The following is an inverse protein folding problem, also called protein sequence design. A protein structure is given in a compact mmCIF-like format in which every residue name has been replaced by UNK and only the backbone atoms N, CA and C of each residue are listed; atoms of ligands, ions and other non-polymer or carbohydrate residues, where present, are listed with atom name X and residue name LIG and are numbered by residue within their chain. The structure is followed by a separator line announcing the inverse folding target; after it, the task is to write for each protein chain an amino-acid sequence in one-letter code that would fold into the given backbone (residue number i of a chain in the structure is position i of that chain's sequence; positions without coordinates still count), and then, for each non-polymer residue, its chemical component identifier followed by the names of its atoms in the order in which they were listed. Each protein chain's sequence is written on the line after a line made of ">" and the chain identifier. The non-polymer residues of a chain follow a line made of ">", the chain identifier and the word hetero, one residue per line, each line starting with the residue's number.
data_IF_857491349573
#
_entry.id   IF_857491349573
#
_cell.length_a   1.000
_cell.length_b   1.000
_cell.length_c   1.000
_cell.angle_alpha   90.00
_cell.angle_beta   90.00
_cell.angle_gamma   90.00
#
_symmetry.space_group_name_H-M   'P 1'
#
loop_
_entity.id
_entity.type
_entity.pdbx_description
1 polymer ?
#
# COMPACT_ATOMS: atom_id res chain seq x y z
N UNK A 1 -10.88 9.73 41.72
CA UNK A 1 -12.25 10.33 40.18
C UNK A 1 -12.09 9.40 39.28
N UNK A 2 -12.78 8.51 38.55
CA UNK A 2 -12.71 7.98 37.42
C UNK A 2 -13.10 9.06 36.51
N UNK A 3 -11.89 8.72 35.54
CA UNK A 3 -12.59 9.95 34.50
C UNK A 3 -13.51 9.18 33.71
N UNK A 4 -14.09 10.62 33.43
CA UNK A 4 -15.12 10.63 32.42
C UNK A 4 -14.90 10.01 30.93
N UNK A 5 -14.24 9.68 30.62
CA UNK A 5 -13.08 8.94 29.26
C UNK A 5 -13.70 7.37 29.03
N UNK A 6 -13.56 7.23 28.39
CA UNK A 6 -14.03 5.65 27.63
C UNK A 6 -12.66 4.30 28.13
N UNK A 7 -12.62 3.69 28.93
CA UNK A 7 -11.31 2.80 28.31
C UNK A 7 -10.85 2.31 26.88
N UNK A 8 -9.36 2.06 26.69
CA UNK A 8 -9.47 1.36 25.48
C UNK A 8 -10.49 0.15 25.22
N UNK A 9 -10.65 0.00 24.11
CA UNK A 9 -11.26 -0.88 23.59
C UNK A 9 -10.80 -1.09 22.23
N UNK A 10 -10.00 -2.15 21.89
CA UNK A 10 -9.12 -2.83 20.75
C UNK A 10 -10.15 -2.46 19.23
N UNK A 11 -11.51 -3.31 19.84
CA UNK A 11 -12.53 -3.81 18.55
C UNK A 11 -12.88 -2.62 18.38
N UNK A 12 -13.26 -1.65 19.04
CA UNK A 12 -13.90 -0.19 19.07
C UNK A 12 -13.09 0.66 17.91
N UNK A 13 -11.83 0.67 17.99
CA UNK A 13 -10.51 1.24 17.56
C UNK A 13 -10.31 0.53 16.00
N UNK A 14 -10.34 -0.89 15.64
CA UNK A 14 -10.44 -1.44 14.94
C UNK A 14 -11.36 -1.48 13.86
N UNK A 15 -12.80 -1.07 14.24
CA UNK A 15 -14.12 -0.21 13.92
C UNK A 15 -14.31 1.05 13.71
N UNK A 16 -13.06 1.91 13.90
CA UNK A 16 -13.42 3.28 13.53
C UNK A 16 -14.11 4.05 14.09
N UNK A 17 -14.59 3.21 15.48
CA UNK A 17 -15.30 3.95 16.49
C UNK A 17 -14.89 4.16 17.83
N UNK A 18 -13.43 4.42 18.22
CA UNK A 18 -12.35 4.74 19.23
C UNK A 18 -11.18 5.54 18.40
N UNK A 19 -11.11 6.54 18.85
CA UNK A 19 -9.68 6.77 18.80
C UNK A 19 -8.87 6.90 19.80
N UNK A 20 -7.41 6.38 19.94
CA UNK A 20 -6.69 6.17 21.28
C UNK A 20 -6.03 7.86 21.00
N UNK A 21 -5.84 8.38 21.87
CA UNK A 21 -5.12 9.86 22.66
C UNK A 21 -4.15 9.77 23.02
N UNK A 22 -2.77 10.74 22.28
CA UNK A 22 -1.67 10.46 22.86
C UNK A 22 -1.05 11.99 23.16
N UNK A 23 -0.24 12.31 24.05
CA UNK A 23 -0.20 13.49 24.10
C UNK A 23 1.40 13.43 24.03
N UNK A 24 2.06 14.66 23.22
CA UNK A 24 3.55 14.84 23.19
C UNK A 24 3.86 16.36 22.57
N UNK A 25 5.27 16.20 21.64
CA UNK A 25 5.63 17.63 21.46
C UNK A 25 6.51 16.79 20.20
N UNK A 26 5.91 16.83 19.07
CA UNK A 26 6.63 16.10 17.96
C UNK A 26 8.38 16.69 17.28
N UNK A 27 8.32 17.84 17.47
CA UNK A 27 9.50 18.97 17.94
C UNK A 27 10.59 18.72 18.50
N UNK A 28 10.25 17.99 19.83
CA UNK A 28 10.88 17.75 21.04
C UNK A 28 11.56 16.61 20.82
N UNK A 29 10.86 15.47 20.14
CA UNK A 29 10.38 14.23 19.80
C UNK A 29 10.31 13.67 21.71
N UNK A 30 9.09 14.23 22.28
CA UNK A 30 8.56 13.33 23.24
C UNK A 30 7.21 13.03 22.91
N UNK A 31 6.89 12.13 23.48
CA UNK A 31 5.69 11.53 23.50
C UNK A 31 5.53 10.46 22.09
N UNK A 32 6.18 10.84 21.20
CA UNK A 32 6.38 9.81 19.87
C UNK A 32 6.62 7.88 20.54
N UNK A 33 7.31 8.10 20.74
CA UNK A 33 7.32 6.00 21.09
C UNK A 33 6.21 5.78 21.65
N UNK A 34 5.66 6.51 22.71
CA UNK A 34 4.19 5.66 23.25
C UNK A 34 3.65 5.35 22.13
N UNK A 35 3.55 6.50 21.42
CA UNK A 35 2.31 6.04 19.77
C UNK A 35 2.32 5.23 18.87
N UNK A 36 4.01 5.18 18.40
CA UNK A 36 4.81 3.99 17.51
C UNK A 36 4.48 2.71 18.35
N UNK A 37 4.73 2.20 19.38
CA UNK A 37 4.38 1.21 19.88
C UNK A 37 2.65 0.93 20.25
N UNK A 38 2.12 1.69 20.71
CA UNK A 38 1.11 1.28 20.26
C UNK A 38 0.66 1.09 19.17
N UNK A 39 0.90 1.66 18.06
CA UNK A 39 0.69 1.40 16.13
C UNK A 39 0.55 0.35 16.21
N UNK A 40 2.14 0.16 16.47
CA UNK A 40 2.76 -1.80 16.20
C UNK A 40 2.22 -2.30 16.63
N UNK A 41 1.56 -2.04 17.99
CA UNK A 41 0.65 -3.45 18.60
C UNK A 41 -0.66 -3.91 18.12
N UNK A 42 -1.17 -2.22 17.76
CA UNK A 42 -3.01 -2.78 17.30
C UNK A 42 -3.39 -2.52 15.95
N UNK A 43 -2.74 -1.18 15.25
CA UNK A 43 -2.83 -1.24 13.75
C UNK A 43 -2.92 -2.50 12.78
N UNK A 44 -3.89 -2.83 12.51
CA UNK A 44 -4.34 -3.01 11.29
C UNK A 44 -3.30 -4.10 10.48
N UNK A 45 -2.63 -5.31 10.58
CA UNK A 45 -2.14 -5.76 9.28
C UNK A 45 -3.16 -5.81 7.94
N UNK A 46 -2.35 -5.82 6.72
CA UNK A 46 -2.92 -5.75 5.81
C UNK A 46 -4.30 -6.72 5.43
N UNK A 47 -5.41 -6.15 4.93
CA UNK A 47 -6.47 -6.64 5.32
C UNK A 47 -7.43 -6.96 3.89
N UNK A 48 -7.78 -8.21 3.89
CA UNK A 48 -8.76 -8.17 2.33
C UNK A 48 -9.20 -7.48 1.49
N UNK A 49 -8.96 -7.56 0.13
CA UNK A 49 -9.93 -6.17 -0.44
C UNK A 49 -10.82 -6.80 -1.13
N UNK A 50 -11.83 -5.94 -0.67
CA UNK A 50 -13.43 -6.37 -2.04
C UNK A 50 -12.82 -6.00 -3.12
N UNK A 51 -13.19 -6.99 -4.50
CA UNK A 51 -13.37 -6.64 -6.05
C UNK A 51 -14.88 -7.30 -6.41
N UNK A 52 -15.07 -6.58 -7.88
CA UNK A 52 -16.61 -7.10 -8.07
C UNK A 52 -16.72 -8.54 -8.48
N UNK A 53 -15.99 -9.60 -7.83
CA UNK A 53 -16.44 -10.81 -7.77
C UNK A 53 -15.80 -12.09 -6.73
N UNK A 54 -14.97 -10.98 -5.74
CA UNK A 54 -14.87 -11.98 -4.66
C UNK A 54 -13.87 -10.91 -3.94
N UNK A 55 -13.39 -10.93 -2.65
CA UNK A 55 -12.69 -10.40 -1.88
C UNK A 55 -11.16 -11.35 -2.25
N UNK A 56 -10.10 -10.41 -2.07
CA UNK A 56 -8.77 -11.12 -2.08
C UNK A 56 -8.66 -10.81 -0.62
N UNK A 57 -7.84 -12.06 0.08
CA UNK A 57 -7.04 -12.02 0.80
C UNK A 57 -5.50 -11.88 0.67
N UNK A 58 -4.55 -11.03 2.02
CA UNK A 58 -3.71 -11.03 1.64
C UNK A 58 -2.57 -12.25 1.78
N UNK A 59 -3.16 -13.47 2.39
CA UNK A 59 -2.19 -14.79 2.20
C UNK A 59 -2.23 -15.08 0.88
N UNK A 60 -3.04 -14.91 -0.22
CA UNK A 60 -3.10 -15.85 -1.38
C UNK A 60 -1.74 -16.15 -1.64
N UNK A 61 -0.82 -16.78 -2.46
CA UNK A 61 -0.11 -16.36 -3.22
C UNK A 61 0.13 -16.21 -4.25
N UNK A 62 -1.29 -15.82 -4.70
CA UNK A 62 -0.70 -15.33 -6.57
C UNK A 62 -1.35 -13.22 -6.16
N UNK A 63 -0.02 -12.97 -6.83
CA UNK A 63 0.33 -11.20 -7.23
C UNK A 63 -0.74 -10.65 -7.21
N UNK A 64 -1.35 -10.13 -6.83
CA UNK A 64 -2.59 -8.52 -6.82
C UNK A 64 -2.90 -7.13 -6.48
N UNK A 65 -2.75 -6.75 -7.10
CA UNK A 65 -2.61 -4.71 -6.51
C UNK A 65 -3.62 -3.99 -7.43
N UNK A 66 -3.46 -2.91 -7.26
CA UNK A 66 -4.39 -1.82 -7.68
C UNK A 66 -3.49 -0.23 -7.61
N UNK A 67 -3.73 0.19 -8.43
CA UNK A 67 -3.47 1.88 -8.65
C UNK A 67 -3.95 2.86 -8.21
N UNK A 68 -3.65 3.69 -7.10
CA UNK A 68 -4.59 4.41 -6.17
C UNK A 68 -4.00 5.76 -6.59
N UNK A 69 -2.90 6.10 -6.82
CA UNK A 69 -2.12 7.66 -7.52
C UNK A 69 -1.61 7.46 -8.38
N UNK A 70 -1.57 7.82 -9.53
CA UNK A 70 -0.55 8.89 -10.44
C UNK A 70 0.44 9.83 -10.41
N UNK A 71 1.64 10.10 -10.34
CA UNK A 71 2.11 11.52 -9.98
C UNK A 71 2.81 11.62 -11.54
N UNK A 72 2.97 12.91 -11.78
CA UNK A 72 3.43 12.94 -12.89
C UNK A 72 4.67 14.19 -13.02
N UNK A 73 5.16 14.39 -13.94
CA UNK A 73 6.55 15.10 -14.12
C UNK A 73 7.21 14.82 -12.57
N UNK A 74 8.15 13.70 -12.50
CA UNK A 74 8.79 13.57 -11.24
C UNK A 74 10.09 13.61 -11.48
N UNK A 75 10.39 13.22 -13.19
CA UNK A 75 11.70 13.92 -13.41
C UNK A 75 11.31 15.04 -14.38
N UNK A 76 11.72 16.33 -14.31
CA UNK A 76 11.48 17.40 -15.26
C UNK A 76 12.15 17.05 -16.58
N UNK A 77 13.13 16.42 -16.97
CA UNK A 77 13.95 16.09 -18.48
C UNK A 77 12.89 15.09 -19.55
N UNK A 78 11.99 13.90 -18.52
CA UNK A 78 11.55 13.05 -18.98
C UNK A 78 10.13 12.96 -19.15
N UNK A 79 8.92 13.58 -18.45
CA UNK A 79 7.52 13.68 -18.65
C UNK A 79 7.38 12.21 -17.73
N UNK A 80 8.18 11.97 -16.82
CA UNK A 80 7.90 10.56 -16.65
C UNK A 80 6.40 10.46 -15.69
N UNK A 81 5.77 9.24 -15.86
CA UNK A 81 4.72 8.95 -14.59
C UNK A 81 5.06 8.34 -13.82
N UNK A 82 4.33 7.95 -12.70
CA UNK A 82 4.58 6.53 -11.93
C UNK A 82 3.25 6.69 -11.12
N UNK A 83 2.91 5.62 -11.08
CA UNK A 83 1.84 4.81 -10.82
C UNK A 83 1.90 3.81 -9.41
N UNK A 84 1.55 4.28 -8.57
CA UNK A 84 1.71 3.98 -6.99
C UNK A 84 0.52 3.15 -7.10
N UNK A 85 1.06 1.63 -6.77
CA UNK A 85 0.40 0.21 -6.86
C UNK A 85 0.19 -0.32 -5.47
N UNK A 86 -0.78 -0.37 -4.74
CA UNK A 86 -0.89 -1.17 -3.28
C UNK A 86 -0.94 -2.73 -4.09
N UNK A 87 -0.05 -3.36 -3.19
CA UNK A 87 0.28 -4.89 -3.08
C UNK A 87 -1.36 -5.51 -2.47
N UNK A 88 -2.15 -6.25 -3.28
CA UNK A 88 -3.25 -6.51 -1.98
C UNK A 88 -2.78 -8.26 -1.89
N UNK A 89 -2.43 -8.87 -2.84
CA UNK A 89 -2.05 -11.00 -2.29
C UNK A 89 -0.77 -10.92 -2.99
N UNK A 90 -0.25 -12.30 -2.60
CA UNK A 90 1.00 -12.90 -2.92
C UNK A 90 2.53 -11.68 -3.10
N UNK A 91 3.61 -12.41 -3.91
CA UNK A 91 4.98 -11.51 -3.75
C UNK A 91 4.92 -10.89 -5.44
N UNK A 92 5.47 -9.78 -5.21
CA UNK A 92 6.10 -8.81 -6.28
C UNK A 92 7.24 -9.70 -6.54
N UNK A 93 8.02 -9.53 -7.87
CA UNK A 93 9.22 -9.83 -7.88
C UNK A 93 9.95 -9.11 -9.33
N UNK A 94 11.01 -8.16 -9.49
CA UNK A 94 11.49 -7.67 -10.18
C UNK A 94 11.23 -8.22 -11.18
N UNK A 95 10.78 -8.08 -12.66
CA UNK A 95 10.38 -8.60 -14.04
C UNK A 95 9.11 -9.77 -14.19
N UNK A 96 8.41 -9.85 -12.60
CA UNK A 96 7.33 -10.97 -13.03
C UNK A 96 6.46 -10.18 -14.58
N UNK A 97 5.37 -11.27 -15.28
CA UNK A 97 4.46 -10.76 -15.68
C UNK A 97 2.98 -10.63 -14.65
N UNK A 98 2.48 -9.33 -15.02
CA UNK A 98 0.82 -9.49 -14.42
C UNK A 98 0.40 -9.68 -15.83
N UNK A 99 -0.95 -9.45 -14.97
CA UNK A 99 -2.38 -9.16 -16.01
C UNK A 99 -2.95 -7.76 -15.74
N UNK A 100 -2.93 -6.85 -16.90
CA UNK A 100 -3.61 -5.37 -16.76
C UNK A 100 -4.76 -6.29 -16.79
N UNK A 101 -6.22 -6.05 -15.95
CA UNK A 101 -7.40 -6.68 -15.91
C UNK A 101 -8.45 -5.93 -16.63
N UNK A 102 -8.25 -4.20 -16.96
CA UNK A 102 -9.08 -3.34 -17.98
C UNK A 102 -8.34 -3.68 -18.98
N UNK A 103 -7.19 -3.99 -19.37
CA UNK A 103 -6.63 -3.90 -20.84
C UNK A 103 -6.79 -5.16 -21.56
N UNK A 104 -6.53 -6.13 -20.74
CA UNK A 104 -6.57 -7.37 -21.06
C UNK A 104 -5.12 -8.26 -21.35
N UNK A 105 -4.21 -7.04 -21.31
CA UNK A 105 -2.79 -7.86 -21.48
C UNK A 105 -1.88 -7.80 -20.60
N UNK A 106 -1.11 -8.84 -20.83
CA UNK A 106 0.18 -9.40 -19.87
C UNK A 106 1.44 -7.94 -19.86
N UNK A 107 1.59 -7.41 -18.92
CA UNK A 107 2.66 -6.48 -18.82
C UNK A 107 3.49 -6.97 -18.02
N UNK A 108 4.87 -6.49 -18.37
CA UNK A 108 5.85 -6.93 -17.48
C UNK A 108 6.36 -5.66 -16.37
N UNK A 109 6.70 -6.06 -14.92
CA UNK A 109 6.95 -5.47 -14.13
C UNK A 109 8.43 -4.97 -13.83
N UNK A 110 9.09 -5.08 -14.15
CA UNK A 110 10.76 -5.05 -14.19
C UNK A 110 11.16 -3.68 -13.40
N UNK A 111 10.68 -2.78 -13.83
CA UNK A 111 11.57 -1.57 -12.99
C UNK A 111 10.69 -0.68 -12.06
N UNK A 112 10.08 -1.50 -10.89
CA UNK A 112 8.79 -1.06 -9.90
C UNK A 112 9.67 -0.04 -9.21
N UNK A 113 9.66 0.99 -8.52
CA UNK A 113 10.42 1.80 -8.07
C UNK A 113 9.61 1.54 -6.49
N UNK A 114 10.53 1.46 -5.61
CA UNK A 114 10.15 1.17 -3.85
C UNK A 114 10.27 2.86 -3.40
N UNK A 115 9.84 3.09 -2.18
CA UNK A 115 9.48 4.41 -1.82
C UNK A 115 10.20 3.95 -0.48
N UNK A 116 11.68 4.34 0.14
CA UNK A 116 11.92 4.15 1.56
C UNK A 116 12.77 5.24 1.34
N UNK A 117 12.02 6.40 2.83
CA UNK A 117 12.07 7.74 2.72
C UNK A 117 12.27 8.34 1.79
N UNK A 118 12.91 9.72 1.38
CA UNK A 118 13.24 10.27 0.86
C UNK A 118 13.54 9.92 -0.74
N UNK A 119 14.08 8.65 -0.75
CA UNK A 119 14.81 8.09 -1.85
C UNK A 119 14.10 6.96 -2.49
N UNK A 120 14.68 6.66 -3.96
CA UNK A 120 13.74 5.74 -5.16
C UNK A 120 15.07 4.81 -5.31
N UNK A 121 14.43 3.68 -4.81
CA UNK A 121 14.89 2.50 -5.22
C UNK A 121 14.51 1.37 -6.14
N UNK A 122 15.25 0.56 -6.84
CA UNK A 122 14.58 -0.46 -7.67
C UNK A 122 14.13 -1.55 -6.49
N UNK A 123 12.92 -1.56 -6.71
CA UNK A 123 12.51 -2.60 -5.83
C UNK A 123 12.62 -3.75 -6.52
N UNK A 124 13.23 -5.00 -5.16
CA UNK A 124 13.41 -6.16 -6.06
C UNK A 124 11.91 -6.91 -5.52
N UNK A 125 11.42 -7.06 -4.72
CA UNK A 125 10.84 -7.70 -4.15
C UNK A 125 9.51 -6.73 -3.35
N UNK A 126 8.51 -7.15 -3.33
CA UNK A 126 7.04 -6.15 -2.45
C UNK A 126 6.26 -7.33 -1.79
N UNK A 127 5.65 -7.35 -1.03
CA UNK A 127 4.54 -7.83 0.11
C UNK A 127 3.40 -7.00 -0.11
N UNK A 128 2.30 -8.37 0.66
CA UNK A 128 0.73 -7.11 0.71
C UNK A 128 1.43 -6.06 1.67
N UNK A 129 0.42 -5.00 1.00
CA UNK A 129 0.52 -3.63 2.31
C UNK A 129 1.64 -2.69 1.56
N UNK A 130 2.27 -3.18 0.99
CA UNK A 130 3.70 -2.36 0.33
C UNK A 130 3.02 -1.56 -0.80
N UNK A 131 4.07 -0.37 -1.16
CA UNK A 131 3.39 0.32 -2.11
C UNK A 131 4.72 0.47 -3.02
N UNK A 132 4.45 -0.09 -4.34
CA UNK A 132 5.47 -0.19 -5.53
C UNK A 132 5.28 1.21 -6.44
N UNK A 133 5.97 1.75 -7.27
CA UNK A 133 6.07 2.93 -8.24
C UNK A 133 6.00 2.17 -9.74
N UNK A 134 4.98 2.28 -10.62
CA UNK A 134 5.27 1.78 -11.62
C UNK A 134 5.25 2.65 -12.76
N UNK A 135 6.85 2.57 -13.63
CA UNK A 135 6.75 3.30 -14.57
C UNK A 135 5.33 3.13 -15.60
N UNK A 136 5.01 4.46 -16.08
CA UNK A 136 3.58 4.95 -17.15
C UNK A 136 3.85 5.84 -17.87
N UNK A 137 3.74 5.22 -19.19
CA UNK A 137 3.82 6.02 -20.53
C UNK A 137 2.36 6.49 -21.18
N UNK A 138 1.47 6.24 -20.34
CA UNK A 138 0.17 6.54 -20.64
C UNK A 138 -0.75 5.48 -21.04
N UNK A 139 -0.30 4.17 -20.09
CA UNK A 139 -0.87 3.01 -20.47
C UNK A 139 -1.32 2.63 -18.93
N UNK A 140 -1.53 2.57 -17.78
CA UNK A 140 -2.27 2.79 -16.73
C UNK A 140 -2.72 3.75 -16.02
N UNK A 141 -3.88 3.82 -16.06
CA UNK A 141 -5.06 4.47 -14.85
C UNK A 141 -4.99 4.40 -13.63
N UNK A 142 -5.71 5.17 -12.68
CA UNK A 142 -6.16 5.32 -11.68
C UNK A 142 -7.10 3.95 -11.47
N UNK A 143 -7.21 3.21 -10.50
CA UNK A 143 -8.08 1.85 -10.24
C UNK A 143 -7.62 0.57 -11.14
N UNK A 144 -6.52 0.49 -11.98
CA UNK A 144 -6.16 -0.65 -12.43
C UNK A 144 -5.73 -1.75 -11.72
N UNK A 145 -6.32 -2.70 -11.74
CA UNK A 145 -5.63 -3.93 -11.42
C UNK A 145 -4.93 -5.22 -11.84
N UNK A 146 -3.91 -5.32 -11.67
CA UNK A 146 -3.00 -6.21 -11.99
C UNK A 146 -3.69 -7.66 -11.00
N UNK A 147 -3.40 -8.06 -12.00
CA UNK A 147 -3.93 -10.06 -11.44
C UNK A 147 -2.92 -10.81 -12.08
N UNK A 148 -2.54 -12.08 -11.45
CA UNK A 148 -2.04 -13.34 -12.18
C UNK A 148 -1.53 -13.46 -13.24
N UNK A 149 -0.39 -13.61 -14.22
CA UNK A 149 -0.09 -13.33 -15.54
C UNK A 149 -0.88 -14.51 -16.33
N UNK A 150 -1.69 -14.55 -17.50
CA UNK A 150 -2.30 -15.75 -18.00
C UNK A 150 -0.97 -16.62 -18.16
N UNK A 151 -1.40 -17.85 -17.72
CA UNK A 151 -0.12 -18.99 -18.46
C UNK A 151 0.07 -19.33 -19.96
#
# INVERSE_FOLDING_TARGET
>A
MQGASHPFDRGAYLAGRQAPVFFGSAVNNFGVQPLLDFFVEHAPAPRARATTTRAVAPEEEAFSGFVFKIQANMDPQHRDRVAFLRVCSGHYEAGMKALQARTGKDVKLANALTFMASDREIAESAWPGDVIGLHNHGTIAIGDTSAPARG
#
